data_IF_161380571923
#
_entry.id   IF_161380571923
#
_cell.length_a   1.000
_cell.length_b   1.000
_cell.length_c   1.000
_cell.angle_alpha   90.00
_cell.angle_beta   90.00
_cell.angle_gamma   90.00
#
_symmetry.space_group_name_H-M   'P 1'
#
loop_
_entity.id
_entity.type
_entity.pdbx_description
1 polymer ?
#
# COMPACT_ATOMS: atom_id res chain seq x y z
N UNK A 1 -14.20 9.55 -6.82
CA UNK A 1 -13.78 9.06 -7.70
C UNK A 1 -14.25 7.88 -7.21
N UNK A 2 -14.11 7.04 -8.58
CA UNK A 2 -13.94 5.50 -8.19
C UNK A 2 -12.42 5.14 -8.77
N UNK A 3 -11.67 4.34 -8.16
CA UNK A 3 -10.54 3.92 -9.07
C UNK A 3 -11.10 2.70 -9.35
N UNK A 4 -10.13 2.22 -10.28
CA UNK A 4 -10.15 0.74 -10.99
C UNK A 4 -9.03 -0.17 -10.44
N UNK A 5 -8.68 -1.12 -11.32
CA UNK A 5 -7.57 -2.46 -10.55
C UNK A 5 -6.65 -1.78 -10.92
N UNK A 6 -6.44 -1.25 -12.40
CA UNK A 6 -5.61 -0.31 -13.36
C UNK A 6 -4.79 0.32 -12.78
N UNK A 7 -5.53 1.39 -11.81
CA UNK A 7 -5.21 2.81 -10.77
C UNK A 7 -3.97 2.10 -10.01
N UNK A 8 -4.50 1.00 -9.27
CA UNK A 8 -3.81 0.57 -8.01
C UNK A 8 -2.54 -0.43 -8.40
N UNK A 9 -2.81 -0.68 -9.98
CA UNK A 9 -1.28 -1.19 -10.68
C UNK A 9 -0.49 -0.36 -11.05
N UNK A 10 -0.88 0.99 -11.57
CA UNK A 10 -0.34 2.39 -11.73
C UNK A 10 0.43 2.32 -10.50
N UNK A 11 -0.35 2.36 -9.39
CA UNK A 11 0.35 2.99 -8.12
C UNK A 11 1.34 2.34 -7.59
N UNK A 12 1.28 0.99 -7.73
CA UNK A 12 1.88 -0.06 -7.00
C UNK A 12 3.63 0.01 -7.88
N UNK A 13 3.67 0.33 -9.16
CA UNK A 13 4.90 0.99 -9.56
C UNK A 13 5.44 1.79 -9.22
N UNK A 14 4.51 2.98 -8.98
CA UNK A 14 5.01 4.11 -8.23
C UNK A 14 5.45 4.28 -7.09
N UNK A 15 5.23 2.90 -6.07
CA UNK A 15 5.49 2.73 -4.48
C UNK A 15 6.61 2.04 -4.35
N UNK A 16 6.77 1.25 -5.42
CA UNK A 16 7.75 0.33 -5.76
C UNK A 16 8.77 0.45 -6.61
N UNK A 17 10.18 1.41 -5.86
CA UNK A 17 10.83 2.24 -6.05
C UNK A 17 12.26 1.27 -6.22
N UNK A 18 12.07 0.39 -5.69
CA UNK A 18 13.67 -0.25 -6.13
C UNK A 18 13.10 -1.83 -6.99
N UNK A 19 11.72 -1.17 -7.55
CA UNK A 19 11.57 -2.85 -8.27
C UNK A 19 11.88 -4.38 -7.79
N UNK A 20 11.49 -4.49 -6.59
CA UNK A 20 11.63 -5.77 -6.11
C UNK A 20 10.43 -6.61 -5.77
N UNK A 21 10.39 -7.90 -5.35
CA UNK A 21 8.98 -8.76 -5.44
C UNK A 21 7.95 -8.02 -4.52
N UNK A 22 8.20 -7.09 -3.89
CA UNK A 22 7.16 -6.20 -3.55
C UNK A 22 7.20 -4.46 -2.79
N UNK A 23 6.17 -4.50 -1.97
CA UNK A 23 6.20 -3.50 -1.38
C UNK A 23 6.30 -3.09 -0.07
N UNK A 24 7.63 -2.49 0.62
CA UNK A 24 8.33 -2.95 1.70
C UNK A 24 7.23 -1.73 2.79
N UNK A 25 7.46 -2.45 4.25
CA UNK A 25 6.44 -0.94 5.17
C UNK A 25 6.92 0.36 4.79
N UNK A 26 8.46 0.85 4.64
CA UNK A 26 8.89 1.60 4.67
C UNK A 26 8.46 2.86 2.83
N UNK A 27 8.83 2.12 1.74
CA UNK A 27 8.15 1.96 0.72
C UNK A 27 6.67 2.80 0.98
N UNK A 28 5.76 1.65 1.28
CA UNK A 28 4.41 1.88 1.77
C UNK A 28 4.02 3.61 2.36
N UNK A 29 5.20 3.81 3.61
CA UNK A 29 5.01 4.84 4.11
C UNK A 29 5.46 6.07 3.64
N UNK A 30 6.31 6.05 2.61
CA UNK A 30 7.19 6.86 1.87
C UNK A 30 5.93 7.45 0.36
N UNK A 31 5.04 6.63 0.37
CA UNK A 31 4.12 6.48 -1.11
C UNK A 31 3.22 7.26 0.36
N UNK A 32 2.41 6.76 0.98
CA UNK A 32 1.23 7.33 1.49
C UNK A 32 1.84 8.84 2.01
N UNK A 33 3.27 9.21 2.52
CA UNK A 33 3.55 10.56 2.61
C UNK A 33 3.59 11.38 1.23
N UNK A 34 3.74 11.16 -0.12
CA UNK A 34 3.68 11.47 -1.42
C UNK A 34 2.45 11.90 -1.43
N UNK A 35 1.18 10.98 -1.30
CA UNK A 35 -0.11 11.16 -1.71
C UNK A 35 -0.40 12.08 -0.80
N UNK A 36 0.02 13.02 0.05
CA UNK A 36 -0.03 14.37 1.41
C UNK A 36 -1.03 13.29 2.81
N UNK A 37 -0.97 11.94 2.42
CA UNK A 37 -1.80 11.41 3.91
C UNK A 37 -0.36 11.41 4.77
N UNK A 38 -0.75 11.53 5.81
CA UNK A 38 0.36 11.43 7.03
C UNK A 38 0.27 10.49 8.20
N UNK A 39 0.09 9.24 7.40
CA UNK A 39 -0.01 7.90 8.13
C UNK A 39 0.75 7.67 9.67
N UNK A 40 0.15 7.86 10.91
CA UNK A 40 0.94 7.33 11.80
C UNK A 40 1.95 6.17 11.39
N UNK A 41 3.36 6.07 11.79
CA UNK A 41 3.99 5.10 11.64
C UNK A 41 3.16 3.23 12.23
N UNK A 42 3.12 3.56 13.05
CA UNK A 42 2.69 2.53 14.06
C UNK A 42 1.52 1.59 13.48
N UNK A 43 0.29 3.25 12.16
CA UNK A 43 -0.60 2.79 11.81
C UNK A 43 -0.25 1.94 10.34
N UNK A 44 0.92 2.67 9.93
CA UNK A 44 1.06 1.70 8.85
C UNK A 44 1.73 0.61 8.83
N UNK A 45 1.97 0.34 10.23
CA UNK A 45 3.05 -1.21 10.26
C UNK A 45 1.72 -2.02 10.80
N UNK A 46 0.53 -1.35 11.15
CA UNK A 46 -0.62 -2.04 11.64
C UNK A 46 -1.05 -2.41 10.25
N UNK A 47 -1.47 -2.13 9.54
CA UNK A 47 -2.19 -2.00 8.36
C UNK A 47 -1.37 -3.16 7.27
N UNK A 48 -0.02 -2.53 7.34
CA UNK A 48 0.65 -3.79 6.79
C UNK A 48 1.04 -4.88 6.96
N UNK A 49 0.90 -5.62 8.08
CA UNK A 49 0.80 -6.87 8.60
C UNK A 49 -0.86 -7.11 8.92
N UNK A 50 -1.64 -6.44 7.96
CA UNK A 50 -2.96 -7.05 8.61
C UNK A 50 -2.98 -7.36 6.63
N UNK A 51 -2.58 -6.83 5.89
CA UNK A 51 -2.57 -7.21 4.63
C UNK A 51 -1.61 -8.36 3.57
N UNK A 52 -0.06 -8.27 4.21
CA UNK A 52 0.37 -9.15 4.55
C UNK A 52 0.45 -10.12 4.87
N UNK A 53 -0.39 -11.12 3.92
CA UNK A 53 -1.35 -12.36 4.11
C UNK A 53 0.08 -13.35 4.01
N UNK A 54 0.80 -13.42 3.42
CA UNK A 54 1.47 -14.30 3.01
C UNK A 54 2.71 -14.61 4.23
N UNK A 55 3.33 -13.20 4.99
CA UNK A 55 3.74 -12.76 6.21
C UNK A 55 5.19 -12.78 5.09
N UNK A 56 5.90 -12.71 4.11
CA UNK A 56 6.89 -12.42 3.47
C UNK A 56 7.90 -11.08 3.74
N UNK A 57 7.02 -10.34 4.53
CA UNK A 57 7.72 -9.02 4.71
C UNK A 57 7.52 -8.07 4.00
N UNK A 58 6.43 -8.18 2.60
CA UNK A 58 6.32 -6.89 1.59
C UNK A 58 4.63 -7.39 1.08
N UNK A 59 4.77 -6.24 0.16
CA UNK A 59 3.40 -6.31 -0.21
C UNK A 59 3.15 -6.71 -1.66
N UNK A 60 3.00 -7.99 -1.93
CA UNK A 60 3.11 -8.45 -3.61
C UNK A 60 1.17 -7.76 -3.98
N UNK A 61 1.51 -7.76 -5.13
CA UNK A 61 0.50 -6.55 -6.00
C UNK A 61 -0.91 -6.93 -5.84
N UNK A 62 -1.46 -8.55 -5.48
CA UNK A 62 -2.52 -8.79 -4.61
C UNK A 62 -3.09 -8.05 -3.37
N UNK A 63 -1.78 -7.99 -2.61
CA UNK A 63 -2.08 -7.38 -0.93
C UNK A 63 -1.85 -5.99 -1.50
N UNK A 64 -1.29 -5.56 -2.25
CA UNK A 64 -1.65 -3.79 -2.62
C UNK A 64 -3.12 -3.70 -2.66
N UNK A 65 -3.49 -4.56 -3.89
CA UNK A 65 -4.85 -4.23 -4.90
C UNK A 65 -5.76 -4.14 -3.65
N UNK A 66 -5.59 -5.17 -2.29
CA UNK A 66 -6.75 -5.00 -1.02
C UNK A 66 -6.33 -4.36 -0.30
N UNK A 67 -5.01 -3.45 0.12
CA UNK A 67 -4.75 -2.35 0.81
C UNK A 67 -5.18 -1.59 0.06
N UNK A 68 -5.22 -0.95 -1.05
CA UNK A 68 -5.32 -0.17 -1.31
C UNK A 68 -7.15 0.46 -1.61
N UNK A 69 -8.08 -0.79 -2.14
CA UNK A 69 -8.89 -0.99 -1.97
C UNK A 69 -9.82 -0.32 -0.36
N UNK A 70 -9.16 -1.01 0.48
CA UNK A 70 -9.57 -0.62 1.83
C UNK A 70 -9.10 0.66 2.05
N UNK A 71 -8.03 1.45 1.97
CA UNK A 71 -8.21 2.43 2.01
C UNK A 71 -8.67 3.31 1.22
N UNK A 72 -9.22 3.54 0.24
CA UNK A 72 -9.97 4.75 -0.80
C UNK A 72 -11.49 4.12 -0.49
N UNK A 73 -11.86 3.08 -0.29
CA UNK A 73 -13.04 2.83 -0.06
C UNK A 73 -13.71 2.95 1.18
N UNK A 74 -12.83 2.65 2.21
CA UNK A 74 -13.29 2.53 4.14
C UNK A 74 -13.03 4.12 4.52
N UNK A 75 -12.04 4.77 3.47
CA UNK A 75 -11.91 6.40 4.14
C UNK A 75 -11.02 5.84 5.40
N UNK A 76 -10.12 4.81 5.36
CA UNK A 76 -9.99 5.04 7.12
C UNK A 76 -8.50 5.69 7.52
N UNK A 77 -7.96 6.54 6.46
CA UNK A 77 -6.64 6.81 6.92
C UNK A 77 -6.76 8.57 6.54
#
# INVERSE_FOLDING_TARGET
MRYFKEDYIALYAEANINQDHGISAKELNAFLKKKKMDPDTDRVKKFFAKFDINNDGVLQLPEWIELMEAIFYERII
#
